data_IF_993695719808
#
_entry.id   IF_993695719808
#
_cell.length_a   1.000
_cell.length_b   1.000
_cell.length_c   1.000
_cell.angle_alpha   90.00
_cell.angle_beta   90.00
_cell.angle_gamma   90.00
#
_symmetry.space_group_name_H-M   'P 1'
#
loop_
_entity.id
_entity.type
_entity.pdbx_description
1 polymer ?
#
# COMPACT_ATOMS: atom_id res chain seq x y z
N UNK A 1 -30.79 -9.45 7.76
CA UNK A 1 -30.52 -8.21 8.39
C UNK A 1 -30.93 -7.43 7.69
N UNK A 2 -31.61 -6.45 8.29
CA UNK A 2 -32.34 -4.96 8.35
C UNK A 2 -31.47 -4.13 7.38
N UNK A 3 -31.14 -3.91 6.23
CA UNK A 3 -29.87 -2.70 6.12
C UNK A 3 -30.92 -1.32 6.00
N UNK A 4 -30.34 -0.66 7.18
CA UNK A 4 -31.20 0.35 7.22
C UNK A 4 -30.66 1.68 6.74
N UNK A 5 -31.43 2.36 5.35
CA UNK A 5 -30.61 3.24 4.89
C UNK A 5 -30.20 4.39 5.48
N UNK A 6 -30.83 5.11 6.77
CA UNK A 6 -30.13 6.05 7.35
C UNK A 6 -28.66 5.74 7.93
N UNK A 7 -28.50 4.54 8.21
CA UNK A 7 -27.37 4.18 8.97
C UNK A 7 -25.90 4.22 8.26
N UNK A 8 -26.66 4.10 6.84
CA UNK A 8 -25.49 3.89 5.52
C UNK A 8 -25.40 5.45 5.71
N UNK A 9 -26.29 6.42 5.19
CA UNK A 9 -26.03 7.69 5.07
C UNK A 9 -25.46 8.64 6.44
N UNK A 10 -25.43 7.98 7.25
CA UNK A 10 -24.78 8.38 8.34
C UNK A 10 -23.39 8.37 8.45
N UNK A 11 -23.51 7.32 8.41
CA UNK A 11 -21.51 6.64 8.06
C UNK A 11 -20.95 7.30 6.93
N UNK A 12 -22.08 8.04 6.00
CA UNK A 12 -21.06 8.19 4.69
C UNK A 12 -20.73 9.69 4.97
N UNK A 13 -22.05 10.69 5.61
CA UNK A 13 -21.68 11.87 6.17
C UNK A 13 -20.68 11.65 7.10
N UNK A 14 -20.51 11.18 8.17
CA UNK A 14 -19.23 11.44 9.24
C UNK A 14 -18.08 11.23 8.33
N UNK A 15 -18.18 10.45 7.08
CA UNK A 15 -16.77 9.91 6.19
C UNK A 15 -16.24 11.78 6.00
N UNK A 16 -17.51 12.57 5.44
CA UNK A 16 -17.50 13.67 4.59
C UNK A 16 -16.86 14.36 5.20
N UNK A 17 -17.75 14.87 7.07
CA UNK A 17 -17.35 15.60 7.64
C UNK A 17 -16.31 15.27 8.27
N UNK A 18 -15.36 14.61 8.69
CA UNK A 18 -13.80 14.40 8.62
C UNK A 18 -12.67 13.99 7.91
N UNK A 19 -13.28 14.58 6.53
CA UNK A 19 -12.37 14.81 5.31
C UNK A 19 -11.62 15.85 5.57
N UNK A 20 -10.56 15.96 6.66
CA UNK A 20 -9.55 16.74 6.10
C UNK A 20 -8.60 16.86 4.71
N UNK A 21 -9.08 18.20 4.18
CA UNK A 21 -8.32 18.77 3.02
C UNK A 21 -6.94 19.56 3.31
N UNK A 22 -5.98 18.63 3.92
CA UNK A 22 -4.66 18.93 3.83
C UNK A 22 -3.87 18.59 2.91
N UNK A 23 -3.05 19.39 2.57
CA UNK A 23 -2.44 19.68 1.00
C UNK A 23 -1.03 18.96 1.35
N UNK A 24 -0.69 17.66 1.23
CA UNK A 24 0.50 17.18 1.32
C UNK A 24 1.78 16.80 0.65
N UNK A 25 2.53 16.82 0.62
CA UNK A 25 4.29 17.25 -0.23
C UNK A 25 4.42 15.54 -0.45
N UNK A 26 4.26 15.06 -1.71
CA UNK A 26 4.31 13.67 -2.13
C UNK A 26 5.37 13.71 -3.22
N UNK A 27 6.37 13.19 -3.10
CA UNK A 27 7.58 12.99 -4.26
C UNK A 27 6.72 12.40 -5.09
N UNK A 28 6.75 12.60 -6.56
CA UNK A 28 5.45 12.10 -7.75
C UNK A 28 7.18 11.46 -8.61
N UNK A 29 6.84 10.34 -9.10
CA UNK A 29 7.98 10.04 -10.42
C UNK A 29 6.53 9.50 -11.80
N UNK A 30 7.62 8.91 -12.36
CA UNK A 30 6.78 8.67 -14.02
C UNK A 30 7.36 7.38 -14.61
N UNK A 31 6.72 6.61 -15.10
CA UNK A 31 6.92 5.51 -15.66
C UNK A 31 7.25 5.38 -16.44
N UNK A 32 8.69 4.52 -16.91
CA UNK A 32 9.48 4.76 -18.53
C UNK A 32 9.10 3.56 -18.77
N UNK A 33 9.19 2.39 -18.09
CA UNK A 33 8.76 1.22 -18.89
C UNK A 33 8.34 0.23 -17.95
N UNK A 34 7.34 -0.68 -18.40
CA UNK A 34 6.86 -1.77 -17.59
C UNK A 34 7.30 -2.82 -18.45
N UNK A 35 7.82 -4.00 -17.82
CA UNK A 35 7.80 -5.85 -18.47
C UNK A 35 7.46 -6.79 -17.32
N UNK A 36 6.78 -7.61 -17.40
CA UNK A 36 6.71 -8.41 -17.00
C UNK A 36 6.19 -7.74 -15.29
N UNK A 37 5.79 -7.02 -14.57
CA UNK A 37 5.54 -6.39 -13.17
C UNK A 37 6.68 -5.64 -12.64
N UNK A 38 7.57 -5.39 -13.36
CA UNK A 38 8.45 -5.12 -13.12
C UNK A 38 8.91 -3.42 -13.92
N UNK A 39 8.92 -2.64 -13.30
CA UNK A 39 8.68 -1.15 -13.42
C UNK A 39 10.02 -0.02 -13.34
N UNK A 40 10.18 0.31 -14.54
CA UNK A 40 11.51 1.20 -13.98
C UNK A 40 10.41 3.06 -14.31
N UNK A 41 11.07 3.63 -12.76
CA UNK A 41 10.01 4.97 -12.64
C UNK A 41 12.04 6.19 -13.18
N UNK A 42 11.70 6.88 -13.65
CA UNK A 42 12.66 7.91 -13.27
C UNK A 42 11.41 9.06 -12.30
N UNK A 43 12.49 9.86 -11.40
CA UNK A 43 12.18 10.61 -10.39
C UNK A 43 12.11 9.88 -9.25
N UNK A 44 11.15 10.32 -8.09
CA UNK A 44 11.31 9.37 -6.89
C UNK A 44 12.70 10.03 -6.05
N UNK A 45 13.39 10.82 -6.15
CA UNK A 45 14.29 11.33 -5.39
C UNK A 45 15.19 11.33 -4.09
N UNK A 46 13.48 11.06 -3.20
CA UNK A 46 13.32 10.91 -1.76
C UNK A 46 12.78 9.18 -1.57
N UNK A 47 12.67 8.26 -2.63
CA UNK A 47 12.49 7.19 -2.26
C UNK A 47 12.92 6.20 -1.58
N UNK A 48 13.24 5.44 -0.46
CA UNK A 48 13.65 4.52 0.03
C UNK A 48 14.00 2.93 -0.33
N UNK A 49 14.91 2.30 -0.21
CA UNK A 49 14.68 1.13 -0.41
C UNK A 49 13.78 -0.02 0.51
N UNK A 50 12.95 -0.39 -0.32
CA UNK A 50 11.81 -1.38 0.27
C UNK A 50 10.31 -0.26 0.77
N UNK A 51 10.38 1.01 -0.03
CA UNK A 51 9.23 1.49 0.20
C UNK A 51 7.88 1.34 0.01
N UNK A 52 6.87 1.78 0.00
CA UNK A 52 5.90 0.69 -0.83
C UNK A 52 5.42 2.22 -1.55
N UNK A 53 5.78 2.05 -3.08
CA UNK A 53 5.18 2.80 -4.49
C UNK A 53 3.50 2.78 -4.18
N UNK A 54 2.77 3.93 -4.54
CA UNK A 54 1.52 3.77 -5.58
C UNK A 54 1.32 4.73 -6.39
N UNK A 55 0.50 3.22 -7.72
CA UNK A 55 0.52 3.44 -8.79
C UNK A 55 -0.70 3.46 -9.28
N UNK A 56 -1.33 4.29 -10.78
CA UNK A 56 -2.76 4.19 -11.13
C UNK A 56 -3.31 3.39 -10.66
N UNK A 57 -5.04 3.35 -10.24
CA UNK A 57 -5.94 2.83 -9.60
C UNK A 57 -5.72 1.43 -8.24
N UNK A 58 -5.13 2.52 -7.42
CA UNK A 58 -4.90 1.81 -6.45
C UNK A 58 -3.78 0.74 -5.93
N UNK A 59 -3.48 0.61 -7.11
CA UNK A 59 -1.76 -0.66 -7.03
C UNK A 59 -0.99 -0.10 -6.25
N UNK A 60 -0.50 -1.06 -5.98
CA UNK A 60 0.94 -1.10 -5.13
C UNK A 60 1.92 -1.43 -5.64
N UNK A 61 3.31 -0.85 -5.64
CA UNK A 61 4.59 -1.55 -5.85
C UNK A 61 5.47 -1.28 -4.57
N UNK A 62 6.23 -1.93 -4.97
CA UNK A 62 7.99 -1.87 -3.81
C UNK A 62 9.26 -1.42 -4.58
N UNK A 63 9.87 -0.48 -4.47
CA UNK A 63 10.83 -0.12 -4.59
C UNK A 63 12.24 -1.06 -4.48
N UNK A 64 12.56 -1.71 -5.32
CA UNK A 64 13.95 -2.76 -4.85
C UNK A 64 15.45 -2.25 -5.32
N UNK A 65 15.36 -1.23 -6.36
CA UNK A 65 16.32 -0.70 -6.84
C UNK A 65 16.45 0.44 -7.10
N UNK A 66 17.32 1.31 -6.42
CA UNK A 66 17.79 2.96 -6.55
C UNK A 66 19.09 3.03 -7.28
N UNK A 67 18.86 3.33 -8.77
CA UNK A 67 19.63 3.26 -9.54
C UNK A 67 20.07 5.11 -9.33
N UNK A 68 21.03 5.51 -9.97
CA UNK A 68 21.23 7.15 -9.83
C UNK A 68 20.50 8.00 -10.93
N UNK A 69 19.71 7.38 -12.01
CA UNK A 69 18.83 8.01 -12.91
C UNK A 69 16.95 7.30 -12.85
N UNK A 70 17.15 6.08 -11.82
CA UNK A 70 15.79 5.69 -11.92
C UNK A 70 15.63 4.62 -10.72
N UNK A 71 14.34 4.36 -10.74
CA UNK A 71 14.00 3.44 -9.46
C UNK A 71 13.29 2.52 -9.95
N UNK A 72 14.03 1.20 -9.51
CA UNK A 72 13.11 -0.11 -10.36
C UNK A 72 12.22 -0.82 -9.07
N UNK A 73 11.51 -0.82 -9.72
CA UNK A 73 10.01 -0.76 -8.98
C UNK A 73 9.25 -2.69 -9.19
N UNK A 74 8.93 -3.56 -8.66
CA UNK A 74 7.84 -4.39 -8.78
C UNK A 74 6.28 -4.07 -8.47
N UNK A 75 5.38 -4.20 -9.16
CA UNK A 75 4.15 -4.23 -9.43
C UNK A 75 3.50 -5.62 -8.22
N UNK A 76 2.92 -5.21 -6.94
CA UNK A 76 2.11 -5.68 -6.30
C UNK A 76 0.86 -6.53 -6.70
N UNK A 77 0.35 -6.55 -7.51
CA UNK A 77 -0.75 -6.94 -8.21
C UNK A 77 -1.24 -6.96 -9.60
N UNK A 78 -2.13 -6.47 -10.23
CA UNK A 78 -2.38 -6.36 -11.97
C UNK A 78 -1.66 -5.42 -12.47
N UNK A 79 -0.53 -5.52 -13.30
CA UNK A 79 0.27 -4.55 -13.88
C UNK A 79 -0.42 -3.79 -14.99
N UNK A 80 -0.80 -4.45 -15.80
CA UNK A 80 -1.77 -4.34 -17.58
C UNK A 80 -2.13 -3.04 -17.75
N UNK A 81 -2.38 -2.46 -16.22
CA UNK A 81 -3.54 -0.64 -16.84
C UNK A 81 -2.31 0.08 -16.22
N UNK A 82 -1.26 -0.24 -15.68
CA UNK A 82 0.03 0.25 -15.68
C UNK A 82 0.41 0.91 -16.93
N UNK A 83 1.00 1.96 -17.49
CA UNK A 83 1.38 2.54 -18.99
C UNK A 83 2.56 3.36 -18.94
N UNK A 84 3.15 3.54 -19.51
CA UNK A 84 4.68 4.56 -19.87
C UNK A 84 4.02 6.24 -19.96
N UNK A 85 4.45 6.80 -18.87
CA UNK A 85 3.95 8.02 -18.51
C UNK A 85 2.93 8.54 -17.34
N UNK A 86 2.79 7.17 -16.71
CA UNK A 86 1.75 7.47 -15.49
C UNK A 86 2.77 8.02 -14.28
N UNK A 87 1.75 8.45 -13.13
CA UNK A 87 2.34 9.09 -12.31
C UNK A 87 2.80 8.03 -10.98
N UNK A 88 3.47 7.85 -10.71
CA UNK A 88 4.12 6.86 -9.25
C UNK A 88 5.03 8.07 -8.05
N UNK A 89 3.54 7.62 -6.99
CA UNK A 89 4.03 8.26 -5.64
C UNK A 89 4.49 7.57 -4.63
N UNK A 90 5.75 8.04 -4.18
CA UNK A 90 6.38 7.37 -2.62
C UNK A 90 4.93 7.38 -1.96
N UNK A 91 4.99 6.48 -0.69
CA UNK A 91 3.94 6.78 0.28
C UNK A 91 4.79 7.24 1.38
N UNK A 92 6.37 6.80 1.38
CA UNK A 92 7.25 7.77 2.67
C UNK A 92 7.44 6.16 3.79
N UNK A 93 6.71 4.79 3.83
CA UNK A 93 6.35 4.01 4.24
C UNK A 93 7.38 2.93 3.42
N UNK A 94 7.96 2.16 4.46
CA UNK A 94 8.55 0.84 4.18
C UNK A 94 7.47 -0.33 4.38
N UNK A 95 7.73 -1.30 2.83
CA UNK A 95 6.68 -1.85 2.93
C UNK A 95 6.08 -2.69 4.62
N UNK A 96 4.16 -2.38 4.99
CA UNK A 96 3.60 -2.64 5.56
C UNK A 96 2.49 -3.04 5.42
N UNK A 97 2.49 -4.29 6.63
CA UNK A 97 0.54 -5.09 6.60
C UNK A 97 0.21 -4.78 7.54
N UNK A 98 -1.69 -4.44 7.49
CA UNK A 98 -2.30 -4.04 8.65
C UNK A 98 -2.17 -5.39 9.54
N UNK A 99 -2.32 -5.59 10.55
CA UNK A 99 -1.88 -6.72 12.13
C UNK A 99 -3.07 -6.22 13.07
N UNK A 100 -3.63 -7.01 13.33
CA UNK A 100 -4.71 -7.16 14.52
C UNK A 100 -5.23 -8.54 14.63
N UNK A 101 -6.19 -8.64 15.56
CA UNK A 101 -6.88 -9.70 16.11
C UNK A 101 -8.48 -9.58 15.22
N UNK A 102 -8.39 -8.36 14.42
CA UNK A 102 -9.49 -8.07 13.44
C UNK A 102 -9.17 -8.89 11.96
N UNK A 103 -7.57 -9.28 11.89
CA UNK A 103 -7.81 -9.87 10.77
C UNK A 103 -8.39 -11.86 11.27
N UNK A 104 -8.55 -12.24 12.14
CA UNK A 104 -9.14 -13.49 12.30
C UNK A 104 -10.30 -13.64 11.83
N UNK A 105 -10.54 -15.02 11.26
CA UNK A 105 -11.53 -15.65 10.42
C UNK A 105 -12.22 -14.66 9.42
N UNK A 106 -10.96 -13.80 8.76
CA UNK A 106 -10.98 -12.83 7.63
C UNK A 106 -10.05 -13.75 6.42
N UNK A 107 -10.41 -13.80 5.23
CA UNK A 107 -9.64 -14.26 3.95
C UNK A 107 -9.01 -12.73 3.23
N UNK A 108 -7.61 -12.54 3.40
CA UNK A 108 -6.95 -11.39 2.87
C UNK A 108 -6.21 -11.60 1.84
N UNK A 109 -5.76 -10.88 1.49
CA UNK A 109 -4.42 -10.89 0.00
C UNK A 109 -3.13 -10.78 0.80
N UNK A 110 -1.90 -10.46 -0.07
CA UNK A 110 -0.94 -10.55 0.45
C UNK A 110 -0.53 -9.31 0.84
N UNK A 111 -1.31 -8.17 1.01
CA UNK A 111 -1.10 -6.75 1.27
C UNK A 111 -1.98 -6.38 2.27
N UNK A 112 -2.38 -7.43 2.74
CA UNK A 112 -3.78 -7.18 4.07
C UNK A 112 -5.23 -7.28 3.58
N UNK A 113 -5.60 -6.39 2.33
CA UNK A 113 -6.91 -6.23 1.78
C UNK A 113 -7.55 -7.22 2.07
N UNK A 114 -8.89 -7.51 2.67
CA UNK A 114 -10.13 -8.42 2.27
C UNK A 114 -10.34 -8.34 1.28
N UNK A 115 -10.48 -10.37 1.05
CA UNK A 115 -11.03 -10.75 -0.48
C UNK A 115 -12.19 -11.57 -0.07
N UNK A 116 -12.36 -11.53 1.08
CA UNK A 116 -13.77 -12.56 1.37
C UNK A 116 -15.41 -12.06 1.43
N UNK A 117 -15.38 -10.68 1.09
CA UNK A 117 -16.51 -10.19 0.76
C UNK A 117 -17.22 -9.17 2.21
N UNK A 118 -17.02 -9.60 3.13
CA UNK A 118 -17.03 -9.26 4.44
C UNK A 118 -17.46 -7.88 4.77
N UNK A 119 -16.60 -7.08 3.91
CA UNK A 119 -16.39 -5.78 3.81
C UNK A 119 -15.11 -5.25 4.79
N UNK A 120 -14.67 -4.01 5.09
CA UNK A 120 -13.09 -3.73 5.55
C UNK A 120 -13.13 -4.45 6.67
N UNK A 121 -11.54 -4.32 6.48
CA UNK A 121 -10.66 -4.82 7.54
C UNK A 121 -10.07 -3.32 8.58
N UNK A 122 -10.81 -2.96 9.73
CA UNK A 122 -10.67 -2.18 10.99
C UNK A 122 -9.50 -2.22 11.92
N UNK A 123 -7.97 -2.61 10.96
CA UNK A 123 -6.75 -3.12 11.74
C UNK A 123 -6.38 -1.26 12.06
N UNK A 124 -5.93 -1.15 13.57
CA UNK A 124 -5.35 -0.08 14.16
C UNK A 124 -3.66 -0.14 13.98
N UNK A 125 -3.32 -1.38 13.55
CA UNK A 125 -1.81 -1.25 13.68
C UNK A 125 -1.04 -1.64 12.48
N UNK A 126 -0.23 -1.35 11.66
CA UNK A 126 0.65 -2.02 10.59
C UNK A 126 2.08 -2.61 11.28
N UNK A 127 2.37 -3.63 10.41
CA UNK A 127 3.65 -3.86 10.98
C UNK A 127 4.30 -4.52 9.43
N UNK A 128 5.86 -3.75 9.18
CA UNK A 128 6.67 -4.34 8.50
C UNK A 128 7.17 -5.63 8.19
N UNK A 129 6.97 -5.90 6.78
CA UNK A 129 6.72 -6.86 6.13
C UNK A 129 8.72 -7.59 6.70
N UNK A 130 9.28 -6.61 6.48
CA UNK A 130 11.33 -6.59 6.50
C UNK A 130 11.61 -6.72 7.83
N UNK A 131 11.33 -7.86 8.79
CA UNK A 131 12.43 -7.61 9.93
C UNK A 131 13.22 -8.22 10.66
N UNK A 132 14.28 -8.03 11.43
CA UNK A 132 15.05 -8.67 12.06
C UNK A 132 14.86 -9.75 12.78
N UNK A 133 14.98 -10.73 12.67
CA UNK A 133 13.92 -12.00 13.78
C UNK A 133 14.79 -11.88 15.52
N UNK A 134 14.28 -12.23 16.46
CA UNK A 134 14.50 -12.41 17.39
C UNK A 134 16.10 -13.54 18.00
N UNK A 135 16.79 -12.68 18.35
CA UNK A 135 18.24 -12.79 18.47
C UNK A 135 18.40 -14.16 19.99
N UNK A 136 19.29 -14.90 19.58
CA UNK A 136 19.43 -16.11 20.57
C UNK A 136 18.94 -16.07 21.92
N UNK A 137 19.25 -14.40 22.46
CA UNK A 137 19.02 -14.57 24.41
C UNK A 137 17.47 -14.20 24.56
N UNK A 138 16.69 -13.90 23.40
CA UNK A 138 15.66 -13.41 23.29
C UNK A 138 14.65 -15.04 23.40
N UNK A 139 14.79 -16.01 22.58
CA UNK A 139 14.43 -17.41 22.43
C UNK A 139 14.42 -18.29 23.55
N UNK A 140 13.05 -19.12 24.00
CA UNK A 140 13.56 -19.90 25.00
C UNK A 140 12.84 -21.24 24.41
N UNK A 141 13.60 -22.63 24.81
CA UNK A 141 13.60 -23.81 25.04
C UNK A 141 12.58 -24.70 25.27
#
# INVERSE_FOLDING_TARGET
MQLNPSEISDLIKKKIENFDLSTQVHTEGTVVSVTDGIVRIHGLSQAMQGEMLEFPDHTYGMALNLERDSVGAVVLGAYQHISEGDTVRCTGKILEVPVGEQLLGRVVDALGNPIDGKGPVHSTQSSPIEKIAPGVIARQS
#
